data_IF_773009437269
#
_entry.id   IF_773009437269
#
_cell.length_a   1.000
_cell.length_b   1.000
_cell.length_c   1.000
_cell.angle_alpha   90.00
_cell.angle_beta   90.00
_cell.angle_gamma   90.00
#
_symmetry.space_group_name_H-M   'P 1'
#
loop_
_entity.id
_entity.type
_entity.pdbx_description
1 polymer ?
#
# COMPACT_ATOMS: atom_id res chain seq x y z
N UNK A 1 11.48 3.01 -14.95
CA UNK A 1 10.81 2.47 -13.83
C UNK A 1 10.62 0.90 -14.64
N UNK A 2 11.26 0.13 -13.84
CA UNK A 2 11.19 -1.15 -13.90
C UNK A 2 9.90 -2.03 -13.49
N UNK A 3 9.50 -2.88 -14.53
CA UNK A 3 8.31 -3.53 -14.54
C UNK A 3 8.81 -4.82 -12.88
N UNK A 4 7.18 -4.83 -12.31
CA UNK A 4 7.72 -5.44 -10.91
C UNK A 4 6.18 -6.77 -10.95
N UNK A 5 6.40 -7.77 -10.23
CA UNK A 5 4.78 -8.55 -9.77
C UNK A 5 4.81 -8.01 -8.35
N UNK A 6 4.02 -7.12 -7.89
CA UNK A 6 3.41 -7.08 -6.61
C UNK A 6 2.33 -8.25 -5.93
N UNK A 7 2.79 -8.40 -5.17
CA UNK A 7 2.32 -9.40 -4.12
C UNK A 7 2.02 -8.53 -2.57
N UNK A 8 0.75 -9.06 -2.44
CA UNK A 8 -0.26 -8.33 -1.86
C UNK A 8 -0.80 -9.71 -0.40
N UNK A 9 -0.35 -9.61 0.81
CA UNK A 9 -1.09 -10.46 1.69
C UNK A 9 -1.34 -9.47 2.83
N UNK A 10 -2.87 -10.07 3.54
CA UNK A 10 -3.03 -8.96 4.09
C UNK A 10 -3.94 -10.19 5.40
N UNK A 11 -3.65 -10.40 6.42
CA UNK A 11 -4.44 -10.53 7.51
C UNK A 11 -5.44 -9.94 8.16
N UNK A 12 -6.86 -10.43 7.93
CA UNK A 12 -7.70 -9.34 8.57
C UNK A 12 -8.11 -9.68 9.97
N UNK A 13 -8.54 -9.24 10.98
CA UNK A 13 -8.29 -9.63 12.70
C UNK A 13 -9.80 -10.54 12.54
N UNK A 14 -9.47 -11.58 13.23
CA UNK A 14 -10.24 -13.13 13.15
C UNK A 14 -10.22 -13.99 12.13
N UNK A 15 -9.64 -13.75 11.24
CA UNK A 15 -9.28 -14.80 9.96
C UNK A 15 -8.07 -15.48 10.45
N UNK A 16 -7.72 -16.71 9.79
CA UNK A 16 -6.93 -17.61 9.82
C UNK A 16 -6.10 -17.76 8.14
N UNK A 17 -6.52 -17.12 7.65
CA UNK A 17 -6.34 -17.23 5.86
C UNK A 17 -5.69 -16.03 5.74
N UNK A 18 -4.77 -15.81 5.15
CA UNK A 18 -4.31 -14.45 3.99
C UNK A 18 -5.32 -14.11 2.97
N UNK A 19 -5.89 -12.86 2.90
CA UNK A 19 -5.98 -12.58 1.19
C UNK A 19 -4.78 -12.64 0.76
N UNK A 20 -4.88 -12.84 -0.41
CA UNK A 20 -3.90 -13.04 -1.32
C UNK A 20 -4.18 -12.22 -2.84
N UNK A 21 -3.06 -11.20 -3.05
CA UNK A 21 -3.52 -10.26 -4.30
C UNK A 21 -2.00 -10.40 -5.31
N UNK A 22 -1.66 -10.37 -6.14
CA UNK A 22 -1.03 -10.17 -7.21
C UNK A 22 -1.48 -9.35 -8.16
N UNK A 23 -0.77 -8.17 -8.85
CA UNK A 23 -0.56 -7.47 -9.30
C UNK A 23 0.61 -7.40 -10.27
N UNK A 24 0.80 -6.75 -11.49
CA UNK A 24 1.99 -6.60 -12.80
C UNK A 24 1.52 -4.68 -12.16
N UNK A 25 2.58 -4.25 -12.13
CA UNK A 25 3.06 -2.96 -11.83
C UNK A 25 4.88 -2.18 -12.13
N UNK A 26 4.94 -1.52 -11.93
CA UNK A 26 6.38 -0.54 -11.83
C UNK A 26 6.92 -0.48 -10.63
N UNK A 27 8.04 -0.48 -10.69
CA UNK A 27 9.03 -0.20 -9.68
C UNK A 27 9.85 1.00 -9.61
N UNK A 28 10.03 2.06 -8.92
CA UNK A 28 11.21 2.66 -9.32
C UNK A 28 11.84 3.40 -7.95
N UNK A 29 13.13 3.83 -7.80
CA UNK A 29 14.20 4.75 -6.79
C UNK A 29 14.72 5.51 -7.11
N UNK A 30 14.24 6.54 -6.19
CA UNK A 30 14.51 8.13 -6.48
C UNK A 30 15.17 8.17 -5.07
N UNK A 31 16.84 8.65 -4.82
CA UNK A 31 17.10 8.57 -3.75
C UNK A 31 16.83 7.35 -2.55
N UNK A 32 16.53 8.02 -1.48
CA UNK A 32 16.23 7.20 -0.64
C UNK A 32 14.97 6.69 -0.35
N UNK A 33 13.84 6.63 -1.74
CA UNK A 33 12.48 6.54 -1.32
C UNK A 33 12.44 5.23 -2.63
N UNK A 34 11.69 4.20 -2.50
CA UNK A 34 11.12 3.71 -3.52
C UNK A 34 9.83 3.81 -3.69
N UNK A 35 9.50 3.67 -4.99
CA UNK A 35 7.95 4.21 -5.56
C UNK A 35 7.39 2.82 -5.80
N UNK A 36 6.52 1.93 -5.76
CA UNK A 36 5.58 1.47 -6.64
C UNK A 36 4.44 1.23 -6.75
N UNK A 37 3.94 1.79 -8.46
CA UNK A 37 2.84 1.76 -8.54
C UNK A 37 1.98 0.36 -9.51
N UNK A 38 0.72 -0.07 -9.28
CA UNK A 38 0.20 -0.41 -10.06
C UNK A 38 -1.48 -0.35 -9.64
N UNK A 39 -2.37 -0.59 -10.51
CA UNK A 39 -3.99 -0.58 -11.08
C UNK A 39 -4.15 -1.53 -9.93
N UNK A 40 -5.17 -0.95 -9.17
CA UNK A 40 -5.94 -2.21 -9.07
C UNK A 40 -7.07 -3.45 -9.99
N UNK A 41 -7.68 -4.23 -9.25
CA UNK A 41 -8.12 -5.22 -9.87
C UNK A 41 -9.83 -5.18 -10.05
N UNK A 42 -10.34 -5.89 -10.75
CA UNK A 42 -12.32 -6.14 -10.38
C UNK A 42 -12.15 -6.64 -9.18
N UNK A 43 -10.91 -7.42 -8.80
CA UNK A 43 -11.09 -8.27 -8.00
C UNK A 43 -10.89 -7.90 -5.94
N UNK A 44 -10.87 -6.62 -6.24
CA UNK A 44 -10.95 -5.57 -4.84
C UNK A 44 -11.79 -4.54 -5.68
N UNK A 45 -12.64 -4.84 -6.69
CA UNK A 45 -14.15 -4.07 -6.49
C UNK A 45 -13.43 -2.23 -6.59
N UNK A 46 -12.10 -1.93 -6.76
CA UNK A 46 -11.42 -1.05 -7.14
C UNK A 46 -10.27 -0.73 -8.19
N UNK A 47 -11.07 -1.39 -9.65
CA UNK A 47 -10.44 -1.05 -10.70
C UNK A 47 -10.19 0.19 -11.58
N UNK A 48 -10.85 1.28 -10.67
CA UNK A 48 -10.59 2.66 -11.33
C UNK A 48 -9.66 3.06 -10.60
N UNK A 49 -9.25 2.66 -10.07
CA UNK A 49 -8.10 3.12 -8.46
C UNK A 49 -6.67 2.77 -9.12
N UNK A 50 -5.60 3.59 -8.86
CA UNK A 50 -4.77 3.46 -9.57
C UNK A 50 -3.64 3.75 -7.49
N UNK A 51 -2.98 2.37 -7.54
CA UNK A 51 -2.01 2.70 -6.46
C UNK A 51 -0.72 2.88 -5.97
N UNK A 52 -0.30 3.74 -5.55
CA UNK A 52 1.54 3.77 -4.98
C UNK A 52 1.40 3.46 -4.08
N UNK A 53 2.24 3.22 -3.56
CA UNK A 53 3.27 2.51 -2.42
C UNK A 53 4.17 3.28 -2.39
N UNK A 54 4.73 4.51 -1.20
CA UNK A 54 6.23 5.15 -1.45
C UNK A 54 6.41 4.58 -0.16
N UNK A 55 7.57 3.68 -0.25
CA UNK A 55 8.72 3.41 1.13
C UNK A 55 9.93 4.70 1.29
N UNK A 56 9.88 4.75 2.18
CA UNK A 56 11.18 5.03 3.11
C UNK A 56 11.92 4.13 3.93
N UNK A 57 12.95 4.88 5.08
CA UNK A 57 13.21 4.27 5.95
C UNK A 57 12.51 4.13 7.33
N UNK A 58 11.78 5.47 7.17
CA UNK A 58 10.68 5.19 8.70
C UNK A 58 9.39 4.85 8.47
N UNK A 59 8.92 5.17 6.98
CA UNK A 59 7.48 4.83 7.04
C UNK A 59 7.16 4.49 5.87
N UNK A 60 5.69 4.09 5.64
CA UNK A 60 5.09 4.15 4.43
C UNK A 60 3.61 4.67 4.04
N UNK A 61 4.11 5.39 2.79
CA UNK A 61 2.67 5.97 1.91
C UNK A 61 2.01 5.02 1.38
N UNK A 62 0.65 4.86 1.28
CA UNK A 62 -0.05 3.94 0.10
C UNK A 62 -1.14 5.04 -0.41
N UNK A 63 -0.71 5.91 -1.50
CA UNK A 63 -1.43 7.08 -2.64
C UNK A 63 -2.16 6.21 -3.11
N UNK A 64 -3.58 6.76 -3.35
CA UNK A 64 -4.56 6.03 -4.36
C UNK A 64 -5.18 7.09 -4.66
N UNK A 65 -5.51 6.69 -6.10
CA UNK A 65 -6.03 7.93 -6.99
C UNK A 65 -7.13 7.26 -8.13
N UNK A 66 -8.05 8.10 -8.61
CA UNK A 66 -9.19 7.38 -9.24
C UNK A 66 -10.33 7.50 -8.43
N UNK A 67 -11.52 6.34 -8.46
CA UNK A 67 -12.93 7.00 -7.88
C UNK A 67 -12.63 6.49 -5.97
N UNK A 68 -11.42 5.76 -5.55
CA UNK A 68 -11.40 5.83 -4.11
C UNK A 68 -9.65 6.38 -3.61
N UNK A 69 -9.91 7.74 -3.89
CA UNK A 69 -9.14 8.57 -3.43
C UNK A 69 -8.44 8.55 -1.97
N UNK A 70 -7.02 8.08 -1.57
CA UNK A 70 -6.60 8.26 0.19
C UNK A 70 -5.29 8.54 -0.20
N UNK A 71 -4.84 9.13 1.23
CA UNK A 71 -3.03 9.10 1.30
C UNK A 71 -2.99 8.45 2.96
N UNK A 72 -2.75 7.13 2.90
CA UNK A 72 -2.55 6.13 4.26
C UNK A 72 -1.24 6.44 4.56
N UNK A 73 -0.86 6.60 5.52
CA UNK A 73 0.26 6.84 6.00
C UNK A 73 0.66 6.12 7.38
N UNK A 74 1.83 4.83 7.02
CA UNK A 74 1.86 3.85 8.06
C UNK A 74 3.73 4.39 9.01
N UNK A 75 3.44 4.81 9.90
CA UNK A 75 4.41 5.63 10.66
C UNK A 75 4.61 4.43 12.06
N UNK A 76 5.37 3.71 12.91
CA UNK A 76 5.22 3.34 14.05
C UNK A 76 5.26 4.01 15.01
N UNK A 77 5.76 5.74 15.13
CA UNK A 77 6.05 6.56 15.95
C UNK A 77 4.56 7.43 16.27
N UNK A 78 3.34 7.21 15.74
CA UNK A 78 2.39 7.93 16.21
C UNK A 78 1.41 7.68 14.97
N UNK A 79 0.24 7.52 15.42
CA UNK A 79 -1.11 6.91 14.70
C UNK A 79 -1.18 8.82 13.51
N UNK A 80 -2.15 7.93 12.09
CA UNK A 80 -2.06 8.97 11.50
C UNK A 80 -3.40 8.92 11.26
N UNK A 81 -3.84 9.99 10.52
CA UNK A 81 -5.57 10.37 10.13
C UNK A 81 -5.22 10.62 8.92
N UNK A 82 -5.97 10.60 7.96
CA UNK A 82 -6.36 9.77 6.46
C UNK A 82 -7.88 10.65 6.34
N UNK A 83 -8.55 11.38 5.28
CA UNK A 83 -9.40 11.13 4.69
C UNK A 83 -9.22 10.00 3.68
N UNK A 84 -10.33 9.30 3.48
CA UNK A 84 -10.85 8.10 2.62
C UNK A 84 -12.12 8.34 1.89
N UNK A 85 -12.02 9.00 0.33
CA UNK A 85 -12.65 8.97 -0.66
C UNK A 85 -12.90 7.56 -1.23
N UNK A 86 -14.53 7.47 -0.99
CA UNK A 86 -14.93 6.35 -1.80
C UNK A 86 -16.40 7.16 -2.78
N UNK A 87 -17.17 6.15 -3.42
CA UNK A 87 -17.87 6.41 -4.33
C UNK A 87 -19.50 6.80 -3.51
N UNK A 88 -19.32 6.26 -2.21
CA UNK A 88 -20.26 6.12 -1.49
C UNK A 88 -19.98 7.21 -0.16
N UNK A 89 -18.89 7.66 0.03
CA UNK A 89 -18.96 9.32 0.60
C UNK A 89 -17.13 8.97 1.56
N UNK A 90 -17.12 10.07 2.16
CA UNK A 90 -15.84 10.39 3.34
C UNK A 90 -15.60 9.42 4.22
N UNK A 91 -14.88 8.95 4.44
CA UNK A 91 -14.33 8.33 5.76
C UNK A 91 -13.26 8.99 6.47
N UNK A 92 -13.29 9.36 7.99
CA UNK A 92 -11.80 9.46 8.47
C UNK A 92 -11.31 8.67 9.12
N UNK A 93 -10.38 7.83 8.32
CA UNK A 93 -9.57 7.18 8.58
C UNK A 93 -8.37 7.24 9.75
N UNK A 94 -7.91 5.98 11.07
CA UNK A 94 -7.23 6.39 11.94
C UNK A 94 -5.95 5.08 11.75
N UNK A 95 -4.48 5.04 11.33
CA UNK A 95 -3.40 3.79 11.38
C UNK A 95 -3.18 3.84 12.39
N UNK A 96 -2.65 2.73 12.81
CA UNK A 96 -2.10 2.89 14.34
C UNK A 96 -0.72 1.82 13.75
N UNK A 97 0.54 1.80 13.19
CA UNK A 97 1.34 0.91 12.69
C UNK A 97 2.06 0.12 14.09
N UNK A 98 1.81 -0.96 14.19
CA UNK A 98 2.54 -1.84 14.92
C UNK A 98 3.76 -2.23 14.95
N UNK A 99 4.10 -2.65 13.32
CA UNK A 99 4.71 -3.09 13.01
C UNK A 99 5.69 -2.16 11.96
N UNK A 100 6.91 -2.26 11.24
CA UNK A 100 7.38 -1.70 10.01
C UNK A 100 8.64 -2.25 9.66
N UNK A 101 8.84 -2.43 8.49
CA UNK A 101 9.99 -3.37 8.31
C UNK A 101 10.41 -3.49 6.98
N UNK A 102 10.99 -3.37 6.09
CA UNK A 102 11.52 -3.63 4.53
C UNK A 102 12.58 -4.74 4.87
N UNK A 103 12.85 -5.56 4.05
CA UNK A 103 13.28 -6.36 3.37
C UNK A 103 13.87 -6.59 2.38
N UNK A 104 15.26 -5.79 2.03
CA UNK A 104 15.48 -6.17 0.84
C UNK A 104 16.77 -6.92 0.26
N UNK A 105 16.28 -7.95 -0.78
CA UNK A 105 17.13 -8.78 -1.32
C UNK A 105 17.76 -8.61 -2.69
N UNK A 106 18.29 -9.53 -3.37
CA UNK A 106 19.00 -9.23 -4.76
C UNK A 106 18.11 -8.70 -5.84
N UNK A 107 16.61 -9.69 -5.94
CA UNK A 107 15.72 -9.45 -6.85
C UNK A 107 14.08 -9.40 -6.40
N UNK A 108 13.97 -8.87 -5.20
CA UNK A 108 12.62 -8.77 -3.96
C UNK A 108 12.85 -8.07 -2.91
N UNK A 109 11.79 -7.37 -2.77
CA UNK A 109 11.42 -6.16 -1.17
C UNK A 109 10.72 -6.63 -1.12
N UNK A 110 10.57 -7.21 0.71
CA UNK A 110 9.55 -6.97 0.99
C UNK A 110 9.39 -5.90 2.39
N UNK A 111 7.97 -5.64 2.67
CA UNK A 111 7.65 -4.38 3.14
C UNK A 111 6.49 -5.80 4.42
N UNK A 112 6.37 -4.92 5.92
CA UNK A 112 5.94 -5.75 7.04
C UNK A 112 5.47 -4.43 7.10
N UNK A 113 4.05 -4.73 7.76
CA UNK A 113 3.07 -3.91 8.55
C UNK A 113 2.21 -3.99 9.45
#
# INVERSE_FOLDING_TARGET
MEKAVIQIKTLMPGEKEFLELTSLGTMERKGNKVMISYKESELTGMDDTETTIILSEEDVIIRREGDYVSRLEFCPKEPRQCLYHTPYGTFNVTTQTLDYRVVEGEKKMELFL
#
